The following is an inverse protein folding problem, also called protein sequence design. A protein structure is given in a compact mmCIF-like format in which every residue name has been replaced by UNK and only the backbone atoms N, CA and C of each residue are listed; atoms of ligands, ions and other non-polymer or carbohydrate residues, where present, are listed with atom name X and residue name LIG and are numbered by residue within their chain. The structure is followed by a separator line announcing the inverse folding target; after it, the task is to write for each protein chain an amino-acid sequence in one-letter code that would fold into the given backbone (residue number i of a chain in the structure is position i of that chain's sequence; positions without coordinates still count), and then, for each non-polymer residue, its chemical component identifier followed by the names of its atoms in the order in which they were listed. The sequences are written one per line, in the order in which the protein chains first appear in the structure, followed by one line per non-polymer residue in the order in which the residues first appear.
data_IF_448892788626
#
_entry.id   IF_448892788626
#
_cell.length_a   1.000
_cell.length_b   1.000
_cell.length_c   1.000
_cell.angle_alpha   90.00
_cell.angle_beta   90.00
_cell.angle_gamma   90.00
#
_symmetry.space_group_name_H-M   'P 1'
#
loop_
_entity.id
_entity.type
_entity.pdbx_description
1 polymer ?
#
# COMPACT_ATOMS: atom_id res chain seq x y z
N UNK A 1 -2.62 1.83 -19.14
CA UNK A 1 -1.33 3.05 -19.61
C UNK A 1 -2.12 4.13 -18.30
N UNK A 2 -1.15 4.88 -18.26
CA UNK A 2 -0.87 6.32 -17.41
C UNK A 2 -2.11 6.86 -17.43
N UNK A 3 -2.67 7.04 -18.24
CA UNK A 3 -4.23 7.87 -18.82
C UNK A 3 -5.63 7.63 -17.83
N UNK A 4 -5.42 6.35 -18.13
CA UNK A 4 -6.67 5.60 -17.65
C UNK A 4 -6.59 5.62 -16.07
N UNK A 5 -5.47 5.36 -15.33
CA UNK A 5 -4.78 4.95 -13.74
C UNK A 5 -5.25 7.00 -13.40
N UNK A 6 -4.94 7.88 -14.08
CA UNK A 6 -5.08 9.12 -13.66
C UNK A 6 -6.77 9.60 -13.20
N UNK A 7 -7.40 8.76 -14.46
CA UNK A 7 -9.27 9.01 -14.41
C UNK A 7 -9.53 8.17 -13.71
N UNK A 8 -9.21 6.91 -13.35
CA UNK A 8 -9.38 5.98 -12.04
C UNK A 8 -9.81 7.11 -11.07
N UNK A 9 -7.98 7.35 -10.52
CA UNK A 9 -7.74 8.17 -9.25
C UNK A 9 -8.32 9.33 -9.21
N UNK A 10 -8.65 10.14 -10.35
CA UNK A 10 -9.85 11.48 -10.08
C UNK A 10 -11.22 11.43 -9.23
N UNK A 11 -11.89 9.86 -9.57
CA UNK A 11 -13.22 9.76 -8.62
C UNK A 11 -12.89 8.84 -7.99
N UNK A 12 -11.84 8.51 -7.56
CA UNK A 12 -11.26 7.87 -5.89
C UNK A 12 -10.73 8.89 -5.21
N UNK A 13 -12.31 8.83 -3.88
CA UNK A 13 -11.60 9.86 -2.69
C UNK A 13 -10.76 8.64 -1.66
N UNK A 14 -9.99 9.24 -1.45
CA UNK A 14 -9.11 8.76 -0.40
C UNK A 14 -9.17 9.22 0.94
N UNK A 15 -10.15 9.59 0.89
CA UNK A 15 -10.16 10.57 2.68
C UNK A 15 -10.94 9.29 3.25
N UNK A 16 -11.93 8.04 2.47
CA UNK A 16 -12.32 7.13 3.34
C UNK A 16 -11.59 6.14 4.15
N UNK A 17 -10.14 6.78 3.96
CA UNK A 17 -9.31 5.32 5.00
C UNK A 17 -7.44 6.37 5.04
N UNK A 18 -7.18 5.43 6.08
CA UNK A 18 -5.93 6.02 6.44
C UNK A 18 -4.92 4.77 6.33
N UNK A 19 -4.14 4.96 5.17
CA UNK A 19 -2.88 3.57 4.76
C UNK A 19 -1.37 4.18 5.33
N UNK A 20 -0.80 3.16 6.24
CA UNK A 20 0.10 3.63 7.23
C UNK A 20 1.45 2.58 6.23
N UNK A 21 2.02 2.79 6.05
CA UNK A 21 3.55 1.86 5.91
C UNK A 21 4.22 2.09 7.13
N UNK A 22 5.10 0.23 7.79
CA UNK A 22 5.95 0.39 8.35
C UNK A 22 7.35 -0.23 7.54
N UNK A 23 8.50 0.65 7.47
CA UNK A 23 9.32 -0.71 6.81
C UNK A 23 10.33 -0.93 7.95
N UNK A 24 9.96 -2.42 7.12
CA UNK A 24 10.71 -3.24 8.17
C UNK A 24 12.27 -3.63 8.01
N UNK A 25 12.51 -3.28 6.69
CA UNK A 25 13.82 -3.29 5.74
C UNK A 25 13.73 -2.54 4.76
N UNK A 26 15.09 -2.15 4.03
CA UNK A 26 15.25 -1.00 3.13
C UNK A 26 16.75 -1.12 2.86
N UNK A 27 17.35 -1.13 0.92
CA UNK A 27 18.19 -1.27 0.58
C UNK A 27 18.12 -0.45 -0.65
N UNK A 28 19.27 0.43 -0.76
CA UNK A 28 19.81 0.92 -1.82
C UNK A 28 20.78 -0.06 -3.11
N UNK A 29 20.88 -0.12 -4.09
CA UNK A 29 21.50 -0.53 -4.67
C UNK A 29 22.80 -0.21 -4.51
N UNK A 30 24.24 -0.67 -5.44
CA UNK A 30 25.64 -0.21 -4.87
C UNK A 30 25.75 1.37 -6.19
N UNK A 31 24.74 0.70 -7.51
CA UNK A 31 24.87 1.94 -8.32
C UNK A 31 24.08 3.51 -7.97
N UNK A 32 22.95 2.95 -6.60
CA UNK A 32 22.21 4.16 -6.20
C UNK A 32 20.94 4.68 -6.74
N UNK A 33 20.96 4.24 -7.83
CA UNK A 33 19.79 4.18 -8.83
C UNK A 33 18.61 3.13 -8.83
N UNK A 34 18.66 1.92 -7.74
CA UNK A 34 17.34 1.44 -7.77
C UNK A 34 17.89 0.83 -6.15
N UNK A 35 16.52 0.51 -5.03
CA UNK A 35 16.10 0.14 -4.00
C UNK A 35 14.98 -0.19 -4.13
N UNK A 36 14.40 -1.00 -2.34
CA UNK A 36 13.46 -1.60 -2.12
C UNK A 36 12.95 -0.99 -0.51
N UNK A 37 11.97 -1.11 -0.02
CA UNK A 37 11.31 -0.97 1.13
C UNK A 37 10.95 -2.14 1.22
N UNK A 38 10.07 -2.90 2.31
CA UNK A 38 9.33 -3.93 2.34
C UNK A 38 8.99 -3.52 4.30
N UNK A 39 7.48 -4.46 4.34
CA UNK A 39 7.52 -4.16 5.68
C UNK A 39 5.91 -4.67 5.92
N UNK A 40 5.09 -4.00 6.97
CA UNK A 40 4.00 -4.18 7.47
C UNK A 40 2.81 -3.02 6.80
N UNK A 41 2.10 -3.21 6.09
CA UNK A 41 1.09 -1.78 6.32
C UNK A 41 -0.19 -2.12 7.50
N UNK A 42 -0.91 -0.83 7.67
CA UNK A 42 -1.89 -0.92 8.00
C UNK A 42 -2.89 0.02 7.86
N UNK A 43 -4.11 -0.45 7.22
CA UNK A 43 -5.02 0.37 6.72
C UNK A 43 -6.15 0.43 7.97
N UNK A 44 -6.36 1.83 7.95
CA UNK A 44 -7.57 2.24 8.56
C UNK A 44 -8.64 3.07 8.26
N UNK A 45 -10.07 2.48 8.00
CA UNK A 45 -11.08 2.86 7.77
C UNK A 45 -11.72 4.10 8.62
N UNK A 46 -12.06 5.35 7.80
CA UNK A 46 -12.19 6.50 8.67
C UNK A 46 -13.49 7.06 8.37
N UNK A 47 -14.00 6.37 7.22
CA UNK A 47 -15.67 7.46 6.16
C UNK A 47 -15.87 5.67 6.73
N UNK A 48 -17.46 5.85 5.62
CA UNK A 48 -18.84 4.77 5.84
C UNK A 48 -18.67 3.53 6.31
N UNK A 49 -19.80 2.97 6.58
CA UNK A 49 -20.43 2.24 7.30
C UNK A 49 -19.41 1.35 8.39
N UNK A 50 -17.90 1.21 7.06
CA UNK A 50 -16.76 0.46 7.82
C UNK A 50 -15.84 0.70 8.85
N UNK A 51 -16.20 2.04 9.35
CA UNK A 51 -15.85 3.28 10.20
C UNK A 51 -14.98 2.64 11.40
N UNK A 52 -14.00 2.98 11.39
CA UNK A 52 -12.86 1.71 12.69
C UNK A 52 -12.30 0.67 12.59
N UNK A 53 -12.75 -0.02 11.59
CA UNK A 53 -12.37 -1.45 10.97
C UNK A 53 -10.62 -0.88 11.29
N UNK A 54 -9.66 -2.03 10.82
CA UNK A 54 -8.69 -2.13 10.35
C UNK A 54 -8.20 -3.08 9.96
N UNK A 55 -7.23 -3.17 8.75
CA UNK A 55 -6.92 -4.46 8.03
C UNK A 55 -5.30 -4.45 7.75
N UNK A 56 -4.28 -4.80 8.30
CA UNK A 56 -3.04 -5.17 8.17
C UNK A 56 -2.34 -6.08 7.05
N UNK A 57 -1.14 -6.45 6.65
CA UNK A 57 -0.36 -6.77 5.76
C UNK A 57 0.69 -6.58 5.33
N UNK A 58 1.55 -7.42 4.39
CA UNK A 58 2.79 -6.76 4.01
C UNK A 58 2.93 -6.44 2.70
N UNK A 59 4.34 -5.35 2.49
CA UNK A 59 3.84 -4.59 1.79
C UNK A 59 5.75 -5.03 1.27
N UNK A 60 5.76 -4.49 -0.14
CA UNK A 60 7.07 -4.08 -0.86
C UNK A 60 6.92 -3.05 -1.76
N UNK A 61 7.63 -2.75 -1.92
CA UNK A 61 7.65 -1.20 -2.97
C UNK A 61 9.27 -0.91 -3.77
N UNK A 62 9.19 -1.33 -4.65
CA UNK A 62 10.37 -0.74 -5.40
C UNK A 62 10.40 0.19 -5.96
N UNK A 63 11.79 1.00 -5.78
CA UNK A 63 12.45 2.32 -6.31
C UNK A 63 13.42 2.77 -7.40
N UNK A 64 12.90 3.60 -8.12
CA UNK A 64 13.96 4.00 -8.94
C UNK A 64 13.96 5.00 -9.08
N UNK A 65 15.54 5.51 -9.30
CA UNK A 65 15.61 7.41 -9.74
C UNK A 65 16.06 7.90 -10.82
N UNK A 66 14.90 8.46 -10.93
CA UNK A 66 15.28 8.93 -12.30
C UNK A 66 16.61 9.90 -12.28
N UNK A 67 16.52 10.36 -13.85
CA UNK A 67 17.90 11.27 -14.29
C UNK A 67 17.88 12.48 -13.53
N UNK A 68 16.76 13.08 -13.18
CA UNK A 68 16.96 14.08 -11.88
C UNK A 68 17.19 13.96 -10.65
N UNK A 69 17.70 13.00 -9.89
CA UNK A 69 17.94 12.22 -9.07
C UNK A 69 16.49 12.19 -7.97
N UNK A 70 15.28 11.75 -8.78
CA UNK A 70 14.30 11.63 -8.05
C UNK A 70 13.89 10.28 -7.94
N UNK A 71 13.95 10.36 -6.33
CA UNK A 71 13.05 8.19 -6.27
C UNK A 71 11.43 8.72 -7.13
N UNK A 72 10.87 7.70 -7.68
CA UNK A 72 9.92 7.34 -7.88
C UNK A 72 9.62 5.86 -7.85
N UNK A 73 8.52 5.24 -7.46
CA UNK A 73 8.27 3.50 -7.23
C UNK A 73 8.10 2.98 -8.25
N UNK A 74 8.52 2.17 -8.97
CA UNK A 74 7.94 1.25 -10.54
C UNK A 74 7.42 -0.13 -10.27
N UNK A 75 7.05 0.10 -8.85
CA UNK A 75 6.19 -1.60 -8.32
C UNK A 75 6.17 -1.35 -7.06
N UNK A 76 4.74 -1.55 -6.62
CA UNK A 76 4.30 -1.75 -4.92
C UNK A 76 3.45 -2.42 -5.26
N UNK A 77 3.40 -3.05 -4.10
CA UNK A 77 2.46 -4.31 -3.90
C UNK A 77 2.36 -5.00 -2.25
N UNK A 78 1.16 -5.35 -1.88
CA UNK A 78 0.32 -5.14 -0.62
C UNK A 78 -0.17 -6.86 -0.71
N UNK A 79 -0.30 -7.39 0.33
CA UNK A 79 -0.61 -8.79 0.83
C UNK A 79 -1.49 -8.85 1.69
N UNK A 80 -2.41 -8.72 2.25
CA UNK A 80 -3.05 -9.10 3.47
C UNK A 80 -3.19 -10.13 4.46
N UNK A 81 -2.02 -11.26 3.83
CA UNK A 81 -2.07 -12.83 4.13
C UNK A 81 -2.87 -13.74 3.68
N UNK A 82 -3.25 -14.47 4.35
CA UNK A 82 -4.20 -15.10 4.36
C UNK A 82 -5.46 -14.94 5.43
N UNK A 83 -6.41 -14.22 5.41
CA UNK A 83 -7.16 -14.17 6.51
C UNK A 83 -8.11 -15.31 6.67
N UNK A 84 -8.20 -16.14 7.73
CA UNK A 84 -9.27 -17.10 7.55
C UNK A 84 -10.57 -16.09 7.19
N UNK A 85 -11.13 -16.91 6.38
CA UNK A 85 -12.52 -16.65 6.47
C UNK A 85 -13.42 -16.38 8.06
N UNK A 86 -13.89 -15.12 8.30
CA UNK A 86 -14.57 -14.61 9.74
C UNK A 86 -15.44 -16.49 9.79
N UNK A 87 -15.36 -16.86 10.59
CA UNK A 87 -16.35 -18.05 10.54
C UNK A 87 -17.43 -17.30 12.08
N UNK A 88 -17.40 -16.30 12.32
CA UNK A 88 -17.74 -15.79 13.89
C UNK A 88 -19.17 -14.60 13.04
N UNK A 89 -19.97 -15.15 12.27
CA UNK A 89 -21.31 -14.33 11.67
C UNK A 89 -22.21 -15.13 11.81
N UNK A 90 -22.38 -16.68 12.30
CA UNK A 90 -23.11 -17.02 12.31
C UNK A 90 -23.34 -17.44 13.78
N UNK A 91 -24.67 -17.59 14.80
CA UNK A 91 -25.01 -17.06 15.91
C UNK A 91 -24.91 -15.77 16.47
N UNK A 92 -25.59 -14.99 16.12
CA UNK A 92 -27.04 -15.14 16.41
C UNK A 92 -28.42 -14.17 15.73
#
# INVERSE_FOLDING_TARGET
GKKAMKELYAELSDSSYRLTWKPSYGRISESGDLGYTFGIFLLELIGGEQKGQTQQGTYCTIWEKNDKGEWRFVLDTGNSGMEEPNTSKQLE
#
